data_IF_580832700146
#
_entry.id   IF_580832700146
#
_cell.length_a   1.000
_cell.length_b   1.000
_cell.length_c   1.000
_cell.angle_alpha   90.00
_cell.angle_beta   90.00
_cell.angle_gamma   90.00
#
_symmetry.space_group_name_H-M   'P 1'
#
loop_
_entity.id
_entity.type
_entity.pdbx_description
1 polymer ?
#
# COMPACT_ATOMS: atom_id res chain seq x y z
N UNK A 1 -8.80 29.71 38.51
CA UNK A 1 -7.90 28.77 38.22
C UNK A 1 -7.74 28.44 36.65
N UNK A 2 -6.29 28.76 36.35
CA UNK A 2 -6.25 29.04 34.79
C UNK A 2 -6.72 27.85 33.78
N UNK A 3 -7.38 28.03 32.76
CA UNK A 3 -7.16 27.43 31.89
C UNK A 3 -6.47 26.59 30.93
N UNK A 4 -6.41 25.56 31.00
CA UNK A 4 -5.29 25.28 30.22
C UNK A 4 -5.43 25.31 28.80
N UNK A 5 -4.88 25.82 28.22
CA UNK A 5 -5.21 25.91 26.47
C UNK A 5 -5.03 24.40 26.18
N UNK A 6 -5.29 23.37 25.73
CA UNK A 6 -5.16 22.48 25.16
C UNK A 6 -4.27 22.55 23.47
N UNK A 7 -2.82 22.20 23.43
CA UNK A 7 -1.86 22.32 22.35
C UNK A 7 -3.04 21.34 21.42
N UNK A 8 -3.12 22.44 20.43
CA UNK A 8 -3.84 21.63 19.27
C UNK A 8 -2.04 20.81 18.73
N UNK A 9 -2.27 19.71 18.52
CA UNK A 9 -0.77 18.69 17.69
C UNK A 9 -1.26 18.88 16.44
N UNK A 10 -0.18 19.62 15.99
CA UNK A 10 -0.29 19.66 14.70
C UNK A 10 0.13 18.54 14.27
N UNK A 11 0.12 17.49 13.45
CA UNK A 11 0.13 16.21 12.60
C UNK A 11 0.28 16.83 11.45
N UNK A 12 1.30 17.50 10.78
CA UNK A 12 1.92 17.36 9.10
C UNK A 12 3.10 18.44 9.30
N UNK A 13 4.46 17.53 9.60
CA UNK A 13 6.05 18.28 9.45
C UNK A 13 5.81 17.32 7.46
N UNK A 14 6.03 18.57 7.76
CA UNK A 14 6.01 18.07 6.02
C UNK A 14 7.72 16.87 6.01
N UNK A 15 7.08 16.03 5.78
CA UNK A 15 8.19 14.87 5.38
C UNK A 15 9.00 15.32 3.95
N UNK A 16 10.43 15.32 3.97
CA UNK A 16 10.91 15.43 2.84
C UNK A 16 12.41 14.44 2.86
N UNK A 17 12.43 13.61 1.69
CA UNK A 17 13.05 12.82 1.85
C UNK A 17 14.42 12.76 0.42
N UNK A 18 15.60 12.51 0.33
CA UNK A 18 16.51 12.75 -0.49
C UNK A 18 16.35 11.50 -1.77
N UNK A 19 15.83 12.02 -3.20
CA UNK A 19 15.80 11.39 -4.24
C UNK A 19 16.94 9.98 -4.20
N UNK A 20 18.35 10.00 -3.93
CA UNK A 20 19.31 9.28 -4.00
C UNK A 20 19.44 8.26 -3.15
N UNK A 21 18.41 8.27 -2.05
CA UNK A 21 18.61 7.95 -0.79
C UNK A 21 16.72 6.59 -1.12
N UNK A 22 15.59 7.33 -1.76
CA UNK A 22 14.87 6.51 -2.51
C UNK A 22 14.99 5.56 -3.42
N UNK A 23 16.04 5.90 -4.25
CA UNK A 23 16.46 4.81 -5.22
C UNK A 23 17.58 3.99 -4.87
N UNK A 24 18.36 4.24 -4.02
CA UNK A 24 19.24 3.49 -3.31
C UNK A 24 18.97 1.68 -3.49
N UNK A 25 19.66 1.23 -4.60
CA UNK A 25 19.62 -0.34 -4.77
C UNK A 25 18.35 -0.37 -5.59
N UNK A 26 17.58 0.28 -5.63
CA UNK A 26 16.87 -0.29 -7.36
C UNK A 26 17.61 -0.02 -8.57
N UNK A 27 16.89 -1.41 -9.74
CA UNK A 27 17.48 -1.57 -10.22
C UNK A 27 17.45 -0.42 -11.78
N UNK A 28 18.58 0.76 -11.81
CA UNK A 28 17.93 1.68 -12.03
C UNK A 28 18.63 1.80 -14.37
N UNK A 29 17.50 1.73 -14.56
CA UNK A 29 18.28 1.08 -16.22
C UNK A 29 19.47 2.74 -16.93
N UNK A 30 18.29 3.98 -16.24
CA UNK A 30 18.60 5.09 -16.91
C UNK A 30 18.39 6.11 -16.08
N UNK A 31 19.42 7.17 -15.99
CA UNK A 31 18.55 8.66 -15.10
C UNK A 31 19.35 10.11 -15.92
N UNK A 32 18.22 10.72 -16.14
CA UNK A 32 18.56 12.22 -16.81
C UNK A 32 17.84 13.44 -15.78
N UNK A 33 18.67 14.25 -15.51
CA UNK A 33 18.61 15.41 -14.37
C UNK A 33 19.10 15.08 -13.46
N UNK A 34 19.15 16.04 -12.13
CA UNK A 34 19.32 16.20 -11.19
C UNK A 34 19.39 14.83 -9.66
N UNK A 35 20.44 14.58 -9.37
CA UNK A 35 19.92 13.22 -8.36
C UNK A 35 19.88 13.65 -6.99
N UNK A 36 20.45 14.87 -6.33
CA UNK A 36 19.99 15.34 -5.87
C UNK A 36 18.76 16.73 -5.26
N UNK A 37 17.86 15.89 -5.41
CA UNK A 37 16.48 16.67 -5.44
C UNK A 37 15.79 15.99 -3.97
N UNK A 38 14.99 16.98 -3.22
CA UNK A 38 14.22 16.54 -2.13
C UNK A 38 12.77 16.35 -2.91
N UNK A 39 12.51 14.88 -2.42
CA UNK A 39 11.27 14.58 -2.60
C UNK A 39 10.50 15.34 -1.52
N UNK A 40 9.27 15.30 -1.70
CA UNK A 40 8.05 16.32 -0.35
C UNK A 40 6.84 15.05 -0.30
N UNK A 41 6.55 14.12 -1.23
CA UNK A 41 5.73 13.13 -1.86
C UNK A 41 5.71 12.12 -2.60
N UNK A 42 5.15 11.06 -2.75
CA UNK A 42 4.98 10.69 -3.83
C UNK A 42 3.79 10.16 -3.99
N UNK A 43 3.79 9.55 -5.28
CA UNK A 43 2.36 9.08 -5.96
C UNK A 43 2.37 8.51 -7.28
N UNK A 44 1.43 7.43 -7.75
CA UNK A 44 0.85 7.07 -8.80
C UNK A 44 0.11 7.40 -9.49
N UNK A 45 -1.00 8.40 -8.69
CA UNK A 45 -2.06 9.20 -9.26
C UNK A 45 -1.81 10.60 -9.71
N UNK A 46 -1.34 10.94 -11.12
CA UNK A 46 -1.28 12.59 -11.54
C UNK A 46 -1.94 13.62 -10.75
N UNK A 47 -3.20 13.51 -10.68
CA UNK A 47 -4.10 14.16 -9.80
C UNK A 47 -3.71 14.33 -8.83
N UNK A 48 -3.31 13.89 -7.48
CA UNK A 48 -2.83 13.62 -6.30
C UNK A 48 -1.33 14.51 -6.56
N UNK A 49 -0.66 14.69 -7.23
CA UNK A 49 0.55 15.60 -7.67
C UNK A 49 0.61 16.67 -7.41
N UNK A 50 1.79 17.32 -6.12
CA UNK A 50 1.97 18.56 -5.84
C UNK A 50 3.49 19.18 -6.14
N UNK A 51 3.92 19.83 -6.15
CA UNK A 51 5.10 20.77 -6.57
C UNK A 51 5.94 20.10 -5.23
N UNK A 52 6.76 19.33 -5.55
CA UNK A 52 8.34 18.56 -5.05
C UNK A 52 7.82 17.18 -5.24
N UNK A 53 6.90 16.58 -5.97
CA UNK A 53 6.39 15.33 -5.49
C UNK A 53 7.56 14.53 -6.90
N UNK A 54 7.42 12.93 -6.61
CA UNK A 54 8.27 12.05 -6.99
C UNK A 54 6.69 11.48 -7.82
N UNK A 55 6.73 11.46 -8.68
CA UNK A 55 5.32 10.89 -10.14
C UNK A 55 6.33 9.51 -10.66
N UNK A 56 5.28 8.55 -10.02
CA UNK A 56 6.09 6.58 -10.92
C UNK A 56 4.77 6.37 -11.82
N UNK A 57 4.91 6.35 -12.88
CA UNK A 57 4.22 6.11 -13.63
C UNK A 57 4.08 4.68 -14.03
N UNK A 58 2.69 3.87 -13.33
CA UNK A 58 2.58 2.57 -13.55
C UNK A 58 1.86 2.42 -14.33
N UNK A 59 2.17 0.95 -15.05
CA UNK A 59 0.81 0.68 -16.27
C UNK A 59 0.02 -0.20 -14.81
N UNK A 60 -1.02 0.22 -15.06
CA UNK A 60 -2.62 -0.35 -14.61
C UNK A 60 -3.28 -1.33 -15.11
N UNK A 61 -4.16 -2.34 -14.56
CA UNK A 61 -5.38 -2.38 -15.67
C UNK A 61 -6.07 -2.25 -16.78
N UNK A 62 -6.36 -0.80 -16.74
CA UNK A 62 -7.54 0.18 -17.22
C UNK A 62 -6.34 1.23 -17.74
N UNK A 63 -5.63 1.26 -17.17
CA UNK A 63 -5.04 3.20 -17.42
C UNK A 63 -3.51 2.66 -17.52
N UNK A 64 -2.67 3.27 -18.42
CA UNK A 64 -0.70 3.44 -18.35
C UNK A 64 -0.57 4.65 -17.68
N UNK A 65 -0.15 4.86 -16.56
CA UNK A 65 0.63 6.01 -15.71
C UNK A 65 1.23 6.81 -16.92
N UNK A 66 2.07 5.86 -17.43
CA UNK A 66 2.98 6.96 -18.78
C UNK A 66 2.08 7.81 -19.41
N UNK A 67 1.14 7.80 -19.64
CA UNK A 67 0.23 9.04 -20.07
C UNK A 67 -0.26 10.17 -19.66
N UNK A 68 0.12 10.38 -18.49
CA UNK A 68 0.00 11.03 -17.70
C UNK A 68 1.49 11.86 -16.88
N UNK A 69 2.21 11.62 -17.61
CA UNK A 69 3.59 12.42 -17.54
C UNK A 69 3.59 14.21 -17.59
N UNK A 70 3.31 14.54 -18.76
CA UNK A 70 2.70 16.09 -18.92
C UNK A 70 2.17 16.54 -18.04
N UNK A 71 1.06 15.50 -17.33
CA UNK A 71 -0.20 16.03 -16.42
C UNK A 71 0.77 16.54 -15.17
N UNK A 72 1.67 15.42 -14.64
CA UNK A 72 2.06 15.54 -13.64
C UNK A 72 3.60 16.59 -13.52
N UNK A 73 4.26 16.51 -14.56
CA UNK A 73 4.92 17.47 -14.83
C UNK A 73 4.23 18.97 -14.14
N UNK A 74 3.50 19.20 -15.03
CA UNK A 74 2.58 20.42 -14.96
C UNK A 74 1.70 20.88 -13.13
N UNK A 75 1.80 19.60 -12.37
CA UNK A 75 1.29 19.83 -11.51
C UNK A 75 2.34 20.17 -10.57
N UNK A 76 3.52 19.90 -11.05
CA UNK A 76 5.01 19.98 -10.35
C UNK A 76 5.53 19.28 -9.73
N UNK A 77 5.52 17.84 -10.29
CA UNK A 77 6.25 16.66 -9.81
C UNK A 77 7.79 17.34 -10.28
N UNK A 78 8.72 16.64 -9.40
CA UNK A 78 10.16 17.36 -9.77
C UNK A 78 11.31 16.14 -9.95
N UNK A 79 10.38 14.96 -9.97
CA UNK A 79 10.96 13.74 -10.43
C UNK A 79 9.47 12.95 -10.92
N UNK A 80 10.04 11.51 -12.32
CA UNK A 80 9.50 10.70 -12.21
C UNK A 80 9.98 9.40 -12.14
N UNK A 81 9.71 8.90 -12.45
CA UNK A 81 9.52 6.86 -12.58
C UNK A 81 9.15 6.19 -13.75
N UNK A 82 10.20 5.45 -14.53
CA UNK A 82 9.10 5.81 -15.43
C UNK A 82 9.90 3.70 -16.13
N UNK A 83 9.04 3.48 -16.58
CA UNK A 83 9.54 1.92 -17.29
C UNK A 83 10.25 2.17 -19.05
N UNK A 84 9.80 3.20 -19.73
CA UNK A 84 9.85 3.88 -21.02
C UNK A 84 9.90 5.30 -21.34
N UNK A 85 10.82 5.73 -21.66
CA UNK A 85 11.32 7.30 -21.89
C UNK A 85 10.28 7.38 -23.43
N UNK A 86 9.85 8.19 -23.22
CA UNK A 86 9.14 8.40 -24.64
C UNK A 86 9.07 10.50 -24.96
N UNK A 87 9.32 10.54 -23.58
CA UNK A 87 9.31 12.05 -23.58
C UNK A 87 10.21 12.27 -22.94
N UNK A 88 11.45 13.44 -22.95
CA UNK A 88 12.15 13.96 -21.89
C UNK A 88 12.16 15.47 -21.84
N UNK A 89 11.07 15.90 -20.37
CA UNK A 89 10.69 16.90 -20.12
C UNK A 89 12.21 17.58 -19.52
N UNK A 90 12.28 18.84 -19.98
CA UNK A 90 13.40 19.74 -19.57
C UNK A 90 12.48 20.23 -18.26
N UNK A 91 13.52 20.16 -16.88
CA UNK A 91 13.30 20.83 -15.80
C UNK A 91 12.97 19.45 -14.59
N UNK A 92 12.64 18.18 -15.43
CA UNK A 92 11.88 17.47 -14.03
C UNK A 92 13.51 16.33 -14.25
N UNK A 93 13.31 15.44 -13.40
CA UNK A 93 14.51 14.62 -13.12
C UNK A 93 13.80 13.31 -13.36
N UNK A 94 14.32 12.45 -14.60
CA UNK A 94 13.51 11.37 -15.21
C UNK A 94 14.56 9.82 -14.58
N UNK A 95 13.92 8.74 -14.19
CA UNK A 95 14.74 7.98 -13.62
C UNK A 95 13.86 6.67 -14.04
N UNK A 96 14.26 5.74 -15.26
CA UNK A 96 14.16 4.21 -15.85
C UNK A 96 14.35 3.17 -14.95
N UNK A 97 12.87 2.64 -14.71
CA UNK A 97 13.23 1.16 -14.06
C UNK A 97 12.39 -0.26 -14.50
N UNK A 98 12.75 -1.40 -14.78
CA UNK A 98 12.39 -2.07 -15.79
C UNK A 98 11.28 -2.55 -14.94
N UNK A 99 10.73 -2.19 -13.51
CA UNK A 99 9.52 -2.45 -13.39
C UNK A 99 8.98 -1.47 -12.41
N UNK A 100 7.88 -0.28 -12.56
CA UNK A 100 7.71 0.70 -11.95
C UNK A 100 6.61 0.22 -10.84
N UNK A 101 6.08 -0.98 -11.16
CA UNK A 101 5.10 -1.38 -10.01
C UNK A 101 5.58 -2.03 -8.43
N UNK A 102 6.56 -2.98 -9.12
CA UNK A 102 7.60 -3.31 -7.82
C UNK A 102 8.04 -2.10 -6.86
N UNK A 103 8.99 -0.76 -7.98
CA UNK A 103 9.34 0.25 -7.41
C UNK A 103 8.62 1.26 -6.37
N UNK A 104 7.17 0.91 -7.44
CA UNK A 104 6.13 2.12 -6.01
C UNK A 104 6.19 1.26 -4.51
N UNK A 105 5.76 0.14 -4.56
CA UNK A 105 5.82 -0.50 -3.52
C UNK A 105 7.11 -0.26 -2.00
N UNK A 106 8.30 -0.37 -2.79
CA UNK A 106 9.77 -0.19 -2.30
C UNK A 106 10.21 1.83 -1.90
N UNK A 107 9.98 2.32 -2.59
CA UNK A 107 9.91 3.86 -2.74
C UNK A 107 9.10 4.22 -1.57
N UNK A 108 7.54 4.05 -1.69
CA UNK A 108 7.11 4.33 -0.80
C UNK A 108 6.82 3.57 0.83
N UNK A 109 7.30 2.26 0.80
CA UNK A 109 8.03 2.28 2.01
C UNK A 109 9.20 2.76 2.50
N UNK A 110 9.82 3.16 1.81
CA UNK A 110 11.34 3.88 2.40
C UNK A 110 10.95 5.28 2.44
N UNK A 111 9.94 6.36 1.83
CA UNK A 111 9.63 7.10 2.14
C UNK A 111 9.12 7.55 3.27
N UNK A 112 8.32 6.41 3.75
CA UNK A 112 7.26 6.37 5.28
C UNK A 112 8.25 5.90 5.74
N UNK A 113 9.52 5.96 5.59
CA UNK A 113 10.45 5.21 6.94
C UNK A 113 10.09 3.52 7.52
N UNK A 114 9.29 2.67 6.52
CA UNK A 114 9.00 1.67 6.63
C UNK A 114 7.91 1.14 7.75
N UNK A 115 6.55 2.22 7.39
CA UNK A 115 5.78 2.31 8.53
C UNK A 115 4.82 1.27 9.25
N UNK A 116 5.05 -0.23 8.48
CA UNK A 116 4.62 -0.79 9.10
C UNK A 116 5.55 -1.86 10.18
N UNK A 117 6.84 -1.09 10.54
CA UNK A 117 7.63 -1.95 11.16
C UNK A 117 7.20 -1.72 12.94
N UNK A 118 7.28 -2.48 13.72
CA UNK A 118 6.49 -2.82 14.98
C UNK A 118 5.19 -2.68 14.86
N UNK A 119 4.59 -2.44 14.02
CA UNK A 119 3.05 -2.91 14.09
C UNK A 119 2.66 -4.22 13.66
N UNK A 120 1.61 -4.90 14.64
CA UNK A 120 0.75 -6.12 13.94
C UNK A 120 -0.26 -5.95 12.76
N UNK A 121 0.32 -6.62 11.61
CA UNK A 121 -0.48 -6.71 10.53
C UNK A 121 -1.25 -8.01 10.51
N UNK A 122 -2.59 -7.60 10.41
CA UNK A 122 -3.49 -8.59 9.92
C UNK A 122 -3.90 -8.49 8.41
N UNK A 123 -3.83 -9.71 7.19
CA UNK A 123 -4.19 -9.48 6.30
C UNK A 123 -5.53 -10.47 6.06
N UNK A 124 -6.66 -9.87 5.57
CA UNK A 124 -7.74 -10.93 5.40
C UNK A 124 -8.11 -11.49 3.54
N UNK A 125 -7.78 -12.19 3.32
CA UNK A 125 -8.67 -12.32 2.06
C UNK A 125 -9.57 -13.27 1.93
N UNK A 126 -10.07 -13.46 1.11
CA UNK A 126 -11.16 -14.53 0.29
C UNK A 126 -12.43 -13.88 -0.66
N UNK A 127 -13.34 -14.74 -0.82
CA UNK A 127 -14.37 -13.97 -1.96
C UNK A 127 -15.00 -13.12 -1.00
N UNK A 128 -15.91 -13.68 -0.07
CA UNK A 128 -16.77 -13.03 0.75
C UNK A 128 -16.36 -12.78 2.00
N UNK A 129 -16.94 -12.41 3.02
CA UNK A 129 -16.84 -12.11 4.77
C UNK A 129 -14.91 -11.47 5.07
N UNK A 130 -14.60 -11.16 4.24
CA UNK A 130 -13.32 -10.24 4.19
C UNK A 130 -14.17 -8.59 5.41
N UNK A 131 -14.68 -7.80 5.10
CA UNK A 131 -15.42 -6.88 5.60
C UNK A 131 -15.87 -7.15 7.24
N UNK A 132 -16.71 -8.20 6.91
CA UNK A 132 -17.53 -8.65 8.24
C UNK A 132 -16.50 -9.38 9.39
N UNK A 133 -15.15 -9.74 8.65
CA UNK A 133 -14.31 -10.61 9.43
C UNK A 133 -13.35 -9.32 10.29
N UNK A 134 -13.34 -8.29 9.25
CA UNK A 134 -12.08 -7.03 9.63
C UNK A 134 -13.12 -6.53 10.58
N UNK A 135 -14.11 -6.04 10.89
CA UNK A 135 -15.28 -5.23 11.91
C UNK A 135 -14.98 -6.12 12.84
N UNK A 136 -15.50 -6.85 12.67
CA UNK A 136 -15.28 -8.07 14.56
C UNK A 136 -13.97 -8.39 14.81
N UNK A 137 -12.90 -8.52 14.12
CA UNK A 137 -11.54 -8.42 14.95
C UNK A 137 -11.27 -6.88 15.29
N UNK A 138 -11.56 -5.93 14.84
CA UNK A 138 -11.31 -4.39 15.41
C UNK A 138 -12.27 -4.01 16.23
N UNK A 139 -13.17 -4.95 16.76
CA UNK A 139 -13.91 -4.90 18.06
C UNK A 139 -13.62 -5.79 19.25
N UNK A 140 -13.16 -6.92 18.65
CA UNK A 140 -12.34 -7.81 19.82
C UNK A 140 -10.71 -6.89 20.84
N UNK A 141 -10.29 -6.82 19.48
CA UNK A 141 -8.97 -5.89 19.66
C UNK A 141 -8.80 -4.79 20.45
N UNK A 142 -10.00 -3.93 19.74
CA UNK A 142 -10.57 -2.99 20.70
C UNK A 142 -10.84 -2.69 22.67
N UNK A 143 -11.61 -4.38 22.26
CA UNK A 143 -12.24 -4.44 23.77
C UNK A 143 -11.23 -4.92 24.54
N UNK A 144 -9.90 -5.45 23.74
CA UNK A 144 -8.40 -5.72 24.45
C UNK A 144 -7.27 -4.60 24.85
N UNK A 145 -7.95 -3.29 24.88
CA UNK A 145 -7.06 -2.15 24.75
C UNK A 145 -6.29 -1.46 23.89
N UNK A 146 -6.27 -2.37 22.93
CA UNK A 146 -5.53 -1.97 21.48
C UNK A 146 -5.66 -1.16 20.85
N UNK A 147 -4.77 -0.56 20.12
CA UNK A 147 -5.05 0.17 19.68
C UNK A 147 -5.21 -0.02 17.63
N UNK A 148 -5.74 0.26 17.19
CA UNK A 148 -6.70 -0.12 15.96
C UNK A 148 -6.87 0.41 15.00
N UNK A 149 -6.44 0.17 13.92
CA UNK A 149 -6.47 0.45 12.25
C UNK A 149 -6.94 -0.57 11.34
N UNK A 150 -8.34 0.12 10.69
CA UNK A 150 -8.73 -0.74 9.55
C UNK A 150 -8.49 -0.09 8.46
N UNK A 151 -8.15 -1.19 7.18
CA UNK A 151 -7.61 -0.40 5.74
C UNK A 151 -8.68 -1.87 5.09
N UNK A 152 -10.07 -1.10 4.88
CA UNK A 152 -11.09 -1.85 4.33
C UNK A 152 -12.06 -1.09 3.12
N UNK A 153 -12.80 -1.84 2.52
CA UNK A 153 -13.96 -1.91 1.62
C UNK A 153 -14.60 -0.50 2.10
N UNK A 154 -14.86 -0.27 3.19
CA UNK A 154 -16.22 0.56 3.42
C UNK A 154 -15.54 2.08 4.07
N UNK A 155 -14.14 1.94 4.80
CA UNK A 155 -13.27 3.20 4.96
C UNK A 155 -12.03 2.61 5.41
N UNK A 156 -11.10 3.83 5.38
CA UNK A 156 -9.76 3.73 6.49
C UNK A 156 -10.20 4.62 7.66
N UNK A 157 -10.32 3.65 8.45
CA UNK A 157 -10.31 4.28 10.45
C UNK A 157 -9.50 3.79 10.93
N UNK A 158 -8.86 4.56 11.89
CA UNK A 158 -7.79 5.14 13.13
C UNK A 158 -8.62 5.82 14.31
N UNK A 159 -7.97 5.70 15.39
CA UNK A 159 -8.97 6.58 16.62
C UNK A 159 -10.28 7.43 16.09
N UNK A 160 -10.11 8.36 16.33
CA UNK A 160 -11.31 9.67 15.56
C UNK A 160 -11.15 9.86 14.40
N UNK A 161 -10.53 9.30 13.21
CA UNK A 161 -11.02 9.32 11.80
C UNK A 161 -11.31 8.47 11.49
N UNK A 162 -11.69 8.59 10.27
CA UNK A 162 -12.55 7.81 9.16
C UNK A 162 -12.52 8.33 8.09
N UNK A 163 -12.10 7.80 6.73
CA UNK A 163 -11.86 8.26 5.37
C UNK A 163 -12.54 7.55 4.31
N UNK A 164 -13.75 7.77 3.49
CA UNK A 164 -14.42 6.65 2.56
C UNK A 164 -12.97 6.41 1.92
N UNK A 165 -12.84 4.96 1.53
CA UNK A 165 -12.44 4.12 0.73
C UNK A 165 -12.84 4.01 -0.51
N UNK A 166 -11.68 4.33 -1.78
CA UNK A 166 -11.43 4.37 -3.07
C UNK A 166 -11.44 3.34 -3.40
N UNK A 167 -11.02 2.26 -2.78
CA UNK A 167 -10.19 0.91 -2.88
C UNK A 167 -10.11 0.09 -1.90
N UNK A 168 -10.54 -1.25 -1.19
CA UNK A 168 -10.69 -2.12 -0.55
C UNK A 168 -9.08 -2.19 0.16
N UNK A 169 -8.02 -1.93 -1.32
CA UNK A 169 -6.85 -2.06 -0.51
C UNK A 169 -6.48 -1.16 -1.28
N UNK A 170 -5.65 0.59 -0.68
CA UNK A 170 -5.47 1.18 -1.70
C UNK A 170 -3.79 0.66 -2.31
N UNK A 171 -3.73 1.43 -3.45
CA UNK A 171 -2.44 1.67 -3.79
C UNK A 171 -0.99 1.56 -3.28
N UNK A 172 0.15 1.34 -3.51
CA UNK A 172 1.00 0.56 -2.26
C UNK A 172 1.37 2.54 -1.88
N UNK A 173 1.47 3.78 -2.83
CA UNK A 173 1.80 5.25 -1.94
C UNK A 173 0.48 5.09 -0.96
N UNK A 174 -0.55 5.51 -1.44
CA UNK A 174 -1.70 5.55 -0.26
C UNK A 174 -1.59 4.77 0.62
N UNK A 175 -1.19 3.48 0.91
CA UNK A 175 -0.96 2.23 2.21
C UNK A 175 -0.03 2.89 2.91
N UNK A 176 0.83 2.82 2.20
CA UNK A 176 2.08 3.25 2.80
C UNK A 176 2.08 4.59 3.71
N UNK A 177 1.14 5.69 3.29
CA UNK A 177 1.08 6.62 3.60
C UNK A 177 0.10 6.86 5.05
N UNK A 178 -1.05 5.74 4.65
CA UNK A 178 -2.33 5.91 5.47
C UNK A 178 -1.60 5.24 7.08
N UNK A 179 -0.83 4.17 6.73
CA UNK A 179 0.17 3.20 7.67
C UNK A 179 0.98 4.80 8.59
N UNK A 180 1.76 5.05 7.99
CA UNK A 180 2.62 6.19 8.59
C UNK A 180 2.06 7.10 9.70
N UNK A 181 0.47 7.51 8.89
CA UNK A 181 -0.82 8.25 9.85
C UNK A 181 -0.65 7.54 10.99
N UNK A 182 -1.38 6.62 10.92
CA UNK A 182 -1.52 5.43 11.51
C UNK A 182 -0.83 5.03 13.01
N UNK A 183 0.83 4.97 12.50
CA UNK A 183 1.82 4.89 13.05
C UNK A 183 2.05 6.13 13.98
N UNK A 184 2.25 7.38 13.39
CA UNK A 184 2.46 8.65 13.98
C UNK A 184 0.70 8.66 15.53
N UNK A 185 -0.10 8.04 15.04
CA UNK A 185 -1.28 8.04 15.96
C UNK A 185 -1.17 6.70 17.01
N UNK A 186 -0.45 6.32 17.21
CA UNK A 186 0.32 5.24 18.28
C UNK A 186 -0.92 4.13 17.54
N UNK A 187 -1.42 3.24 16.76
CA UNK A 187 -1.63 2.68 15.83
C UNK A 187 -0.64 1.35 15.98
N UNK A 188 -1.48 0.54 16.73
CA UNK A 188 -0.23 -0.99 17.54
C UNK A 188 -0.56 -2.59 16.10
N UNK A 189 -1.88 -1.99 15.73
CA UNK A 189 -2.81 -3.53 15.21
C UNK A 189 -3.40 -3.19 14.09
N UNK A 190 -3.06 -3.34 12.59
CA UNK A 190 -3.44 -3.26 11.25
C UNK A 190 -4.17 -4.07 10.66
N UNK A 191 -5.75 -3.86 10.51
CA UNK A 191 -6.02 -4.65 9.87
C UNK A 191 -6.73 -4.44 8.28
N UNK A 192 -6.16 -5.04 7.57
CA UNK A 192 -5.93 -4.65 5.84
C UNK A 192 -6.90 -6.38 5.35
N UNK A 193 -8.41 -5.38 4.39
CA UNK A 193 -8.69 -6.03 3.69
C UNK A 193 -8.06 -6.26 2.69
N UNK A 194 -7.18 -7.85 2.18
CA UNK A 194 -6.40 -7.68 0.90
C UNK A 194 -7.25 -8.09 -0.12
N UNK A 195 -7.73 -7.51 -1.10
CA UNK A 195 -8.15 -8.15 -2.54
C UNK A 195 -7.10 -8.97 -3.61
N UNK A 196 -8.11 -9.45 -4.38
CA UNK A 196 -6.46 -10.66 -5.15
C UNK A 196 -6.39 -9.74 -6.50
N UNK A 197 -7.12 -8.69 -6.54
CA UNK A 197 -6.69 -7.23 -7.14
C UNK A 197 -5.09 -6.76 -6.74
N UNK A 198 -5.33 -6.32 -5.10
CA UNK A 198 -4.07 -5.91 -4.70
C UNK A 198 -2.93 -6.61 -4.53
N UNK A 199 -3.30 -8.15 -4.26
CA UNK A 199 -1.94 -9.39 -4.23
C UNK A 199 -0.92 -8.92 -5.67
N UNK A 200 -2.27 -8.98 -6.58
CA UNK A 200 -1.49 -9.70 -7.86
C UNK A 200 -0.72 -8.54 -8.76
N UNK A 201 -1.37 -7.07 -8.45
CA UNK A 201 -0.25 -5.94 -8.73
C UNK A 201 0.62 -5.57 -7.38
N UNK A 202 0.71 -6.28 -6.47
CA UNK A 202 1.90 -6.24 -5.84
C UNK A 202 1.79 -4.97 -5.11
N UNK A 203 0.26 -4.52 -4.51
CA UNK A 203 0.32 -3.51 -3.70
C UNK A 203 0.72 -3.24 -2.01
N UNK A 204 0.36 -4.51 -2.12
CA UNK A 204 0.56 -4.67 -0.32
C UNK A 204 2.44 -5.75 -0.42
N UNK A 205 3.38 -5.69 -1.76
CA UNK A 205 3.98 -6.71 -1.34
C UNK A 205 5.83 -5.69 -0.81
N UNK A 206 5.92 -6.55 0.13
CA UNK A 206 7.07 -6.36 1.07
C UNK A 206 6.26 -5.77 3.00
N UNK A 207 5.14 -6.20 2.60
CA UNK A 207 4.67 -6.12 4.10
C UNK A 207 4.80 -7.38 5.00
N UNK A 208 5.04 -7.24 5.94
CA UNK A 208 5.33 -8.23 6.98
C UNK A 208 4.35 -9.01 8.09
N UNK A 209 3.26 -9.76 7.57
CA UNK A 209 2.17 -10.08 7.96
C UNK A 209 2.42 -10.88 9.28
N UNK A 210 1.82 -10.23 10.37
CA UNK A 210 1.53 -10.95 11.22
C UNK A 210 1.01 -12.56 11.47
N UNK A 211 -0.59 -11.78 11.01
CA UNK A 211 -1.60 -13.28 10.27
C UNK A 211 -2.00 -12.96 8.98
N UNK A 212 -2.15 -13.29 8.49
CA UNK A 212 -3.25 -13.71 7.34
C UNK A 212 -4.64 -14.66 7.28
N UNK A 213 -5.53 -14.41 7.17
CA UNK A 213 -6.78 -15.01 7.21
C UNK A 213 -7.21 -15.58 5.53
N UNK A 214 -7.61 -16.44 5.83
CA UNK A 214 -8.77 -16.54 4.83
C UNK A 214 -9.69 -17.19 4.79
N UNK A 215 -10.83 -16.70 4.41
CA UNK A 215 -12.10 -17.02 4.52
C UNK A 215 -12.86 -17.80 3.75
N UNK A 216 -13.05 -17.88 2.32
CA UNK A 216 -13.46 -18.52 1.58
C UNK A 216 -12.94 -18.62 0.21
N UNK A 217 -13.60 -18.97 -0.63
CA UNK A 217 -13.37 -19.07 -2.19
C UNK A 217 -14.75 -19.29 -3.21
N UNK A 218 -14.98 -18.35 -3.88
CA UNK A 218 -16.42 -18.75 -4.90
C UNK A 218 -16.25 -17.73 -5.78
N UNK A 219 -16.77 -18.56 -7.21
CA UNK A 219 -16.60 -17.55 -8.38
C UNK A 219 -17.14 -16.02 -7.78
N UNK A 220 -15.70 -15.40 -8.18
CA UNK A 220 -15.74 -13.32 -8.33
C UNK A 220 -14.76 -12.81 -9.37
N UNK A 221 -14.83 -11.62 -9.94
CA UNK A 221 -13.53 -11.27 -10.68
C UNK A 221 -13.11 -11.89 -11.67
N UNK A 222 -13.76 -12.62 -12.16
CA UNK A 222 -13.25 -13.32 -13.69
C UNK A 222 -13.58 -12.52 -14.75
N UNK A 223 -13.81 -11.39 -14.50
CA UNK A 223 -13.73 -10.19 -15.61
C UNK A 223 -12.09 -9.48 -15.31
N UNK A 224 -11.17 -9.97 -14.24
CA UNK A 224 -10.03 -9.34 -13.94
C UNK A 224 -9.05 -10.56 -14.26
N UNK A 225 -9.03 -11.80 -13.57
CA UNK A 225 -8.86 -13.21 -13.39
C UNK A 225 -9.30 -13.69 -14.40
N UNK A 226 -8.33 -14.34 -15.41
CA UNK A 226 -9.16 -14.88 -16.81
C UNK A 226 -9.47 -16.26 -16.21
N UNK A 227 -8.90 -16.88 -15.59
CA UNK A 227 -9.68 -18.49 -14.52
C UNK A 227 -9.47 -18.45 -13.46
N UNK A 228 -10.32 -19.24 -12.73
CA UNK A 228 -10.52 -19.65 -11.28
C UNK A 228 -9.23 -19.87 -10.67
N UNK A 229 -8.00 -20.53 -11.47
CA UNK A 229 -6.60 -20.90 -10.82
C UNK A 229 -6.13 -19.95 -10.63
N UNK A 230 -5.66 -18.80 -11.74
CA UNK A 230 -6.01 -17.24 -11.55
C UNK A 230 -6.16 -16.84 -10.42
N UNK A 231 -7.09 -16.51 -10.39
CA UNK A 231 -7.77 -16.01 -9.52
C UNK A 231 -7.32 -16.41 -8.11
N UNK A 232 -7.67 -18.11 -7.32
CA UNK A 232 -6.73 -18.63 -6.36
C UNK A 232 -5.12 -18.14 -6.07
N UNK A 233 -4.74 -18.55 -7.23
CA UNK A 233 -3.50 -18.10 -7.11
C UNK A 233 -2.95 -16.94 -6.83
N UNK A 234 -3.79 -15.94 -6.71
CA UNK A 234 -3.79 -14.31 -6.74
C UNK A 234 -3.68 -14.34 -4.78
N UNK A 235 -4.93 -14.98 -4.62
CA UNK A 235 -5.44 -15.00 -3.13
C UNK A 235 -4.25 -15.68 -2.76
N UNK A 236 -3.81 -17.06 -2.81
CA UNK A 236 -2.52 -17.49 -2.37
C UNK A 236 -0.98 -16.66 -1.58
N UNK A 237 -0.81 -15.96 -2.74
CA UNK A 237 0.06 -15.31 -2.39
C UNK A 237 0.36 -14.00 -1.21
N UNK A 238 -0.56 -14.20 -0.73
CA UNK A 238 -0.70 -13.52 0.91
C UNK A 238 -0.24 -14.42 1.67
N UNK A 239 -0.51 -15.92 1.68
CA UNK A 239 0.10 -16.43 2.06
C UNK A 239 1.85 -17.62 1.96
N UNK A 240 1.87 -17.42 0.70
CA UNK A 240 3.29 -17.22 0.46
C UNK A 240 4.13 -16.24 0.63
N UNK A 241 3.89 -15.27 0.92
CA UNK A 241 4.51 -13.96 1.65
C UNK A 241 4.61 -13.99 3.50
N UNK A 242 4.16 -15.24 4.26
CA UNK A 242 4.46 -15.36 5.29
C UNK A 242 5.95 -15.87 5.76
N UNK A 243 6.49 -15.13 6.28
CA UNK A 243 7.88 -15.65 6.80
C UNK A 243 7.91 -16.97 7.67
N UNK A 244 8.61 -17.99 7.43
CA UNK A 244 8.47 -19.20 7.91
C UNK A 244 9.11 -18.80 9.27
N UNK A 245 8.54 -18.53 10.54
CA UNK A 245 9.26 -18.65 11.74
C UNK A 245 8.30 -19.17 12.94
N UNK A 246 8.49 -19.61 13.88
CA UNK A 246 7.64 -20.91 14.50
C UNK A 246 6.78 -20.34 15.57
N UNK A 247 5.91 -19.51 15.08
CA UNK A 247 4.56 -18.78 14.99
C UNK A 247 3.46 -19.32 14.29
N UNK A 248 2.26 -19.78 14.45
CA UNK A 248 1.66 -19.71 13.55
C UNK A 248 1.26 -18.42 12.93
N UNK A 249 1.11 -18.19 11.78
CA UNK A 249 1.04 -16.51 10.42
C UNK A 249 -0.10 -17.21 10.20
N UNK A 250 -0.40 -18.37 9.11
CA UNK A 250 -2.02 -18.64 8.98
C UNK A 250 -3.03 -18.98 9.12
N UNK A 251 -4.25 -18.87 9.32
CA UNK A 251 -5.76 -18.61 10.06
C UNK A 251 -6.66 -18.71 8.78
N UNK A 252 -6.56 -20.49 8.16
CA UNK A 252 -7.24 -20.68 7.57
C UNK A 252 -8.51 -21.75 7.63
N UNK A 253 -10.10 -21.22 6.90
CA UNK A 253 -11.33 -21.70 7.47
C UNK A 253 -11.08 -23.12 6.33
N UNK A 254 -11.31 -24.07 7.22
CA UNK A 254 -11.33 -25.68 6.34
C UNK A 254 -12.49 -26.04 6.06
N UNK A 255 -13.44 -25.45 6.43
CA UNK A 255 -14.91 -25.86 5.56
C UNK A 255 -15.18 -25.77 4.38
N UNK A 256 -14.30 -24.27 3.31
CA UNK A 256 -14.05 -24.27 2.07
C UNK A 256 -12.59 -25.37 1.61
N UNK A 257 -13.41 -26.07 0.63
CA UNK A 257 -12.01 -27.10 -0.08
C UNK A 257 -10.97 -26.04 -0.45
N UNK A 258 -10.66 -24.97 -1.19
CA UNK A 258 -9.85 -24.21 -1.57
C UNK A 258 -9.48 -23.81 -0.59
N UNK A 259 -9.56 -23.66 1.12
CA UNK A 259 -8.95 -23.61 2.53
C UNK A 259 -7.44 -24.66 2.22
N UNK A 260 -8.40 -25.92 1.98
CA UNK A 260 -7.43 -27.39 2.26
C UNK A 260 -5.87 -27.05 1.29
N UNK A 261 -6.30 -26.35 0.41
CA UNK A 261 -4.86 -26.23 -0.50
C UNK A 261 -3.87 -25.36 -0.09
N UNK A 262 -4.50 -24.33 0.34
CA UNK A 262 -3.84 -23.40 1.29
C UNK A 262 -2.62 -23.90 2.57
N UNK A 263 -3.30 -24.92 3.42
CA UNK A 263 -2.44 -25.74 4.15
C UNK A 263 -1.26 -26.30 3.68
N UNK A 264 0.00 -26.02 4.56
CA UNK A 264 1.39 -26.58 4.33
C UNK A 264 2.01 -27.51 5.21
#
# INVERSE_FOLDING_TARGET
>A
MPKVKKQRTTVNEQRTVMLDYLLNGQPILEQHGNENLEIKGLTSDSRAVKKGYLFIAVKGSSQDGHKYLAHAVQKGACALAVENIEDLFTNVTIVRLPDTRAALSELASRFYNYPSKGMNLIGITGTNGKTTTSYVLESILKEKGRNVGVIGTISYRFKEKSFQASLTTPESSDLMKIMGEMRDAGVTDIIIEVSSHSLEQGRIKGLDWSRALFTNFSRDHLDYHSTMEEYFKAKSLLFSSLREEGQVKAIINMDDPKGRMLER
#
